data_IF_218729027126
#
_entry.id   IF_218729027126
#
_cell.length_a   1.000
_cell.length_b   1.000
_cell.length_c   1.000
_cell.angle_alpha   90.00
_cell.angle_beta   90.00
_cell.angle_gamma   90.00
#
_symmetry.space_group_name_H-M   'P 1'
#
loop_
_entity.id
_entity.type
_entity.pdbx_description
1 polymer ?
#
# COMPACT_ATOMS: atom_id res chain seq x y z
N UNK A 1 31.26 -15.12 38.65
CA UNK A 1 31.80 -14.86 37.28
C UNK A 1 31.18 -13.32 36.90
N UNK A 2 31.61 -12.49 36.78
CA UNK A 2 31.07 -11.07 36.70
C UNK A 2 29.78 -10.73 35.15
N UNK A 3 28.83 -10.05 34.90
CA UNK A 3 28.58 -10.87 33.47
C UNK A 3 29.31 -10.20 32.48
N UNK A 4 30.37 -9.07 32.87
CA UNK A 4 31.07 -7.87 31.85
C UNK A 4 32.34 -9.21 31.39
N UNK A 5 32.46 -9.69 32.62
CA UNK A 5 33.97 -10.91 31.98
C UNK A 5 33.25 -11.97 30.75
N UNK A 6 31.85 -12.16 30.95
CA UNK A 6 30.86 -13.09 30.02
C UNK A 6 30.91 -12.38 28.82
N UNK A 7 30.49 -11.20 28.59
CA UNK A 7 30.51 -10.49 27.82
C UNK A 7 32.03 -10.21 27.14
N UNK A 8 33.07 -9.92 27.36
CA UNK A 8 33.83 -9.60 26.60
C UNK A 8 34.66 -11.13 26.50
N UNK A 9 34.57 -11.96 27.00
CA UNK A 9 35.10 -13.40 26.31
C UNK A 9 33.73 -13.71 25.12
N UNK A 10 32.88 -13.72 25.08
CA UNK A 10 32.15 -13.63 23.93
C UNK A 10 32.41 -12.74 22.84
N UNK A 11 32.92 -11.60 23.06
CA UNK A 11 33.56 -10.78 22.19
C UNK A 11 34.51 -11.20 21.58
N UNK A 12 35.39 -11.87 22.59
CA UNK A 12 36.93 -11.96 21.93
C UNK A 12 36.97 -13.26 20.92
N UNK A 13 35.80 -14.48 21.61
CA UNK A 13 35.67 -15.53 20.48
C UNK A 13 35.24 -15.09 19.26
N UNK A 14 34.08 -13.92 18.90
CA UNK A 14 33.91 -13.90 17.87
C UNK A 14 34.70 -12.89 16.90
N UNK A 15 35.52 -12.54 17.50
CA UNK A 15 36.88 -12.52 16.55
C UNK A 15 37.85 -12.91 16.16
N UNK A 16 38.05 -13.81 16.80
CA UNK A 16 39.23 -14.95 17.14
C UNK A 16 38.78 -15.78 15.63
N UNK A 17 37.90 -15.86 15.28
CA UNK A 17 37.23 -16.37 13.98
C UNK A 17 37.00 -15.98 13.05
N UNK A 18 37.28 -14.32 12.93
CA UNK A 18 37.46 -13.60 11.69
C UNK A 18 38.53 -14.00 10.41
N UNK A 19 38.46 -14.98 9.70
CA UNK A 19 39.55 -15.09 8.83
C UNK A 19 39.83 -14.10 8.18
N UNK A 20 40.83 -12.89 7.94
CA UNK A 20 41.03 -11.39 6.77
C UNK A 20 40.68 -12.32 5.65
N UNK A 21 39.85 -11.86 4.81
CA UNK A 21 39.32 -12.22 3.36
C UNK A 21 40.56 -11.50 2.58
N UNK A 22 41.07 -11.80 1.64
CA UNK A 22 42.49 -11.23 1.23
C UNK A 22 41.85 -9.97 0.29
N UNK A 23 42.91 -9.17 -0.28
CA UNK A 23 42.45 -7.80 -0.95
C UNK A 23 42.01 -8.40 -2.15
N UNK A 24 41.08 -8.06 -3.15
CA UNK A 24 40.86 -7.80 -4.30
C UNK A 24 39.86 -8.50 -5.61
N UNK A 25 38.67 -8.35 -4.63
CA UNK A 25 37.21 -9.37 -5.34
C UNK A 25 36.04 -8.21 -5.35
N UNK A 26 35.99 -6.90 -5.63
CA UNK A 26 34.88 -6.00 -5.77
C UNK A 26 34.97 -5.48 -7.01
N UNK A 27 35.95 -5.47 -7.51
CA UNK A 27 36.00 -5.07 -9.18
C UNK A 27 35.49 -5.81 -10.25
N UNK A 28 36.17 -7.21 -10.00
CA UNK A 28 35.26 -8.17 -10.69
C UNK A 28 33.87 -8.00 -11.21
N UNK A 29 33.50 -8.14 -9.97
CA UNK A 29 31.92 -8.31 -10.12
C UNK A 29 31.26 -6.74 -10.67
N UNK A 30 31.80 -5.97 -10.84
CA UNK A 30 31.78 -4.74 -11.20
C UNK A 30 31.67 -4.30 -13.21
N UNK A 31 32.63 -5.05 -13.03
CA UNK A 31 32.99 -5.61 -14.57
C UNK A 31 32.38 -6.78 -15.37
N UNK A 32 31.56 -7.49 -14.34
CA UNK A 32 30.61 -8.80 -15.55
C UNK A 32 28.77 -8.07 -15.66
N UNK A 33 28.92 -6.97 -14.64
CA UNK A 33 27.47 -5.99 -14.88
C UNK A 33 27.82 -5.24 -16.29
N UNK A 34 28.44 -4.69 -16.36
CA UNK A 34 28.60 -3.98 -17.32
C UNK A 34 28.63 -4.35 -18.53
N UNK A 35 28.84 -5.53 -18.73
CA UNK A 35 28.88 -5.93 -20.26
C UNK A 35 27.46 -6.97 -20.61
N UNK A 36 26.72 -7.01 -19.31
CA UNK A 36 25.19 -7.40 -19.74
C UNK A 36 24.66 -6.01 -20.33
N UNK A 37 24.29 -5.06 -19.76
CA UNK A 37 23.90 -3.97 -20.41
C UNK A 37 24.30 -3.28 -21.68
N UNK A 38 25.21 -3.48 -22.32
CA UNK A 38 25.70 -3.17 -23.43
C UNK A 38 25.14 -4.30 -24.75
N UNK A 39 24.53 -5.51 -24.07
CA UNK A 39 23.48 -6.32 -25.21
C UNK A 39 22.74 -5.79 -25.37
N UNK A 40 22.37 -5.74 -23.94
CA UNK A 40 20.98 -5.48 -24.08
C UNK A 40 19.97 -4.37 -24.85
N UNK A 41 21.05 -3.37 -25.18
CA UNK A 41 21.26 -1.87 -25.73
C UNK A 41 20.59 -1.94 -27.36
N UNK A 42 21.39 -3.01 -27.98
CA UNK A 42 21.58 -3.69 -29.41
C UNK A 42 20.71 -4.09 -29.94
N UNK A 43 19.45 -4.60 -28.77
CA UNK A 43 18.60 -5.44 -29.50
C UNK A 43 16.96 -4.51 -29.45
N UNK A 44 17.11 -3.05 -29.70
CA UNK A 44 15.84 -2.78 -29.13
C UNK A 44 15.75 -1.36 -30.21
N UNK A 45 16.14 -1.54 -31.27
CA UNK A 45 15.83 -0.44 -32.74
C UNK A 45 15.30 -1.98 -33.46
N UNK A 46 14.09 -2.33 -33.61
CA UNK A 46 13.16 -2.39 -34.32
C UNK A 46 11.39 -2.78 -34.21
N UNK A 47 11.09 -2.11 -34.99
CA UNK A 47 9.43 -2.40 -35.14
C UNK A 47 8.90 -1.19 -34.47
N UNK A 48 8.00 -0.10 -35.01
CA UNK A 48 7.05 0.86 -35.13
C UNK A 48 5.79 -0.34 -35.60
N UNK A 49 4.55 -0.18 -35.46
CA UNK A 49 3.40 0.25 -36.26
C UNK A 49 1.83 0.57 -35.15
N UNK A 50 1.49 1.76 -35.62
CA UNK A 50 0.02 2.07 -35.72
C UNK A 50 -1.70 1.18 -34.79
N UNK A 51 -2.27 1.76 -34.16
CA UNK A 51 -3.67 1.65 -34.86
C UNK A 51 -4.27 2.12 -33.36
N UNK A 52 -4.47 3.61 -33.12
CA UNK A 52 -6.07 4.38 -33.71
C UNK A 52 -7.23 3.95 -33.16
N UNK A 53 -8.24 5.18 -32.18
CA UNK A 53 -9.97 4.89 -32.15
C UNK A 53 -10.80 4.61 -31.11
N UNK A 54 -10.98 5.15 -30.59
CA UNK A 54 -12.80 5.21 -30.47
C UNK A 54 -13.37 5.05 -28.78
N UNK A 55 -14.06 6.65 -28.92
CA UNK A 55 -15.45 6.42 -27.98
C UNK A 55 -15.53 6.83 -26.69
N UNK A 56 -16.35 8.05 -26.62
CA UNK A 56 -16.78 8.70 -25.39
C UNK A 56 -18.55 8.23 -25.34
N UNK A 57 -18.94 8.01 -23.88
CA UNK A 57 -19.99 8.01 -24.16
C UNK A 57 -20.50 8.34 -21.95
N UNK A 58 -20.85 9.70 -22.69
CA UNK A 58 -21.34 10.41 -21.16
C UNK A 58 -22.49 9.84 -20.93
N UNK A 59 -22.85 8.84 -19.09
CA UNK A 59 -24.02 8.84 -18.91
C UNK A 59 -24.21 8.79 -17.33
N UNK A 60 -24.77 10.31 -17.29
CA UNK A 60 -25.97 10.74 -16.15
C UNK A 60 -26.53 9.75 -15.60
N UNK A 61 -26.55 8.69 -14.60
CA UNK A 61 -28.11 8.56 -13.84
C UNK A 61 -28.27 8.50 -12.12
N UNK A 62 -29.05 9.31 -11.60
CA UNK A 62 -28.71 9.59 -10.44
C UNK A 62 -28.87 8.69 -9.04
N UNK A 63 -28.64 9.05 -7.96
CA UNK A 63 -28.66 7.75 -6.97
C UNK A 63 -29.34 6.95 -6.00
N UNK A 64 -28.65 6.10 -5.37
CA UNK A 64 -29.80 5.11 -4.59
C UNK A 64 -29.91 3.69 -4.84
N UNK A 65 -29.44 2.94 -3.36
CA UNK A 65 -29.51 1.55 -3.20
C UNK A 65 -28.54 0.70 -3.93
N UNK A 66 -27.81 0.73 -2.78
CA UNK A 66 -26.69 -0.54 -2.96
C UNK A 66 -27.37 -1.48 -2.24
N UNK A 67 -27.93 -2.45 -3.03
CA UNK A 67 -28.31 -3.27 -2.54
C UNK A 67 -27.80 -4.51 -2.18
N UNK A 68 -27.40 -4.65 -0.63
CA UNK A 68 -26.66 -5.32 0.43
C UNK A 68 -26.94 -6.96 -0.16
N UNK A 69 -26.15 -7.49 -0.90
CA UNK A 69 -26.06 -9.15 -0.78
C UNK A 69 -25.72 -9.64 0.13
N UNK A 70 -26.49 -10.16 0.74
CA UNK A 70 -25.59 -11.28 1.75
C UNK A 70 -25.04 -12.04 1.13
N UNK A 71 -23.63 -12.02 0.99
CA UNK A 71 -22.75 -13.39 0.90
C UNK A 71 -22.74 -13.90 2.04
N UNK A 72 -23.30 -15.03 2.29
CA UNK A 72 -23.26 -16.73 2.96
C UNK A 72 -21.88 -16.79 2.91
N UNK A 73 -20.72 -16.53 3.88
CA UNK A 73 -19.42 -17.25 3.25
C UNK A 73 -19.66 -18.56 4.27
N UNK A 74 -19.76 -19.93 3.12
CA UNK A 74 -19.71 -21.17 4.31
C UNK A 74 -18.70 -21.56 4.58
N UNK A 75 -18.92 -22.04 5.63
CA UNK A 75 -17.46 -23.04 6.55
C UNK A 75 -17.11 -24.02 5.58
N UNK A 76 -15.44 -23.77 5.01
CA UNK A 76 -15.35 -24.21 3.61
C UNK A 76 -14.17 -23.28 3.05
N UNK A 77 -14.03 -22.35 3.26
CA UNK A 77 -13.05 -21.69 2.57
C UNK A 77 -11.67 -22.03 2.74
N UNK A 78 -11.15 -22.68 1.35
CA UNK A 78 -9.83 -22.56 0.87
C UNK A 78 -9.50 -21.30 0.40
N UNK A 79 -9.30 -20.17 1.04
CA UNK A 79 -9.60 -18.40 0.11
C UNK A 79 -9.00 -18.53 -0.45
N UNK A 80 -8.82 -16.67 -1.30
CA UNK A 80 -7.99 -16.31 -2.14
C UNK A 80 -7.19 -15.74 -1.42
N UNK A 81 -5.78 -15.69 -2.31
CA UNK A 81 -4.72 -14.78 -1.52
C UNK A 81 -5.27 -13.48 -1.60
N UNK A 82 -4.84 -13.05 -0.40
CA UNK A 82 -5.06 -11.27 -0.19
C UNK A 82 -5.01 -10.35 -1.11
N UNK A 83 -4.26 -10.76 -2.31
CA UNK A 83 -4.27 -9.98 -3.94
C UNK A 83 -5.55 -10.69 -4.15
N UNK A 84 -5.89 -11.45 -4.31
CA UNK A 84 -7.13 -12.29 -5.22
C UNK A 84 -8.11 -11.11 -5.04
N UNK A 85 -8.30 -11.46 -3.32
CA UNK A 85 -9.78 -10.45 -3.03
C UNK A 85 -9.12 -8.96 -3.38
N UNK A 86 -8.19 -8.63 -3.66
CA UNK A 86 -8.41 -7.24 -3.69
C UNK A 86 -8.48 -6.82 -5.38
N UNK A 87 -8.13 -8.03 -6.25
CA UNK A 87 -8.28 -8.15 -7.30
C UNK A 87 -9.60 -7.95 -8.07
N UNK A 88 -10.52 -8.53 -7.08
CA UNK A 88 -12.01 -9.03 -7.31
C UNK A 88 -12.81 -7.25 -6.60
N UNK A 89 -12.21 -6.99 -5.75
CA UNK A 89 -12.72 -5.85 -5.14
C UNK A 89 -12.72 -4.29 -6.02
N UNK A 90 -11.22 -4.45 -6.83
CA UNK A 90 -10.60 -3.20 -7.52
C UNK A 90 -11.54 -2.83 -9.04
N UNK A 91 -11.31 -1.58 -9.93
CA UNK A 91 -11.73 -1.50 -10.91
C UNK A 91 -10.53 -2.30 -12.51
N UNK A 92 -11.00 -3.04 -12.91
CA UNK A 92 -9.97 -3.92 -14.46
C UNK A 92 -8.76 -3.02 -14.33
N UNK A 93 -9.06 -1.70 -14.31
CA UNK A 93 -8.20 -0.48 -15.07
C UNK A 93 -6.99 -0.41 -13.78
N UNK A 94 -6.81 -0.85 -12.51
CA UNK A 94 -6.13 -0.55 -11.69
C UNK A 94 -4.83 -0.75 -11.99
N UNK A 95 -4.61 -2.08 -12.92
CA UNK A 95 -3.37 -2.88 -12.74
C UNK A 95 -2.84 -3.95 -11.99
N UNK A 96 -1.95 -4.45 -12.35
CA UNK A 96 -1.33 -5.60 -11.45
C UNK A 96 -1.50 -5.62 -9.92
N UNK A 97 -1.58 -5.83 -9.21
CA UNK A 97 -1.71 -6.20 -7.95
C UNK A 97 -0.53 -7.40 -7.67
N UNK A 98 0.35 -6.86 -6.35
CA UNK A 98 0.92 -7.81 -5.76
C UNK A 98 1.32 -7.31 -4.10
N UNK A 99 1.17 -8.33 -3.53
CA UNK A 99 1.72 -8.12 -1.92
C UNK A 99 2.85 -7.88 -2.11
N UNK A 100 2.95 -6.25 -1.12
CA UNK A 100 4.52 -6.42 -0.85
C UNK A 100 4.84 -6.41 0.42
N UNK A 101 3.78 -6.65 1.28
CA UNK A 101 4.31 -7.01 3.14
C UNK A 101 2.76 -7.35 3.34
N UNK A 102 3.06 -8.21 4.00
CA UNK A 102 1.68 -9.36 4.96
C UNK A 102 1.08 -7.98 6.24
N UNK A 103 0.34 -8.30 6.32
CA UNK A 103 -0.19 -7.63 7.94
C UNK A 103 0.54 -8.10 8.91
N UNK A 104 0.70 -7.29 9.70
CA UNK A 104 1.41 -7.34 11.41
C UNK A 104 0.52 -9.21 11.97
N UNK A 105 1.05 -10.02 12.75
CA UNK A 105 -0.01 -10.36 13.23
C UNK A 105 -0.80 -10.48 14.49
N UNK A 106 -1.65 -10.66 14.65
CA UNK A 106 -2.97 -9.97 15.82
C UNK A 106 -4.36 -10.95 15.44
N UNK A 107 -5.27 -10.35 16.32
CA UNK A 107 -6.70 -10.80 16.16
C UNK A 107 -7.24 -9.81 15.63
N UNK A 108 -6.72 -9.26 15.52
CA UNK A 108 -7.85 -7.94 14.70
C UNK A 108 -7.58 -7.56 13.01
N UNK A 109 -6.68 -8.71 12.65
CA UNK A 109 -6.11 -8.72 11.44
C UNK A 109 -6.95 -9.16 10.20
N UNK A 110 -7.35 -8.11 9.35
CA UNK A 110 -8.45 -8.59 8.26
C UNK A 110 -7.85 -9.06 6.78
N UNK A 111 -8.50 -9.96 6.82
CA UNK A 111 -8.23 -10.74 5.16
C UNK A 111 -7.88 -9.47 3.99
N UNK A 112 -8.09 -8.53 4.00
CA UNK A 112 -7.80 -7.11 3.05
C UNK A 112 -6.24 -6.96 3.87
N UNK A 113 -6.22 -6.79 4.96
CA UNK A 113 -4.98 -5.87 5.61
C UNK A 113 -3.63 -6.50 4.47
N UNK A 114 -3.05 -5.66 4.50
CA UNK A 114 -1.69 -5.71 3.92
C UNK A 114 -0.91 -4.40 2.72
N UNK A 115 0.14 -4.51 2.46
CA UNK A 115 0.44 -3.16 1.47
C UNK A 115 0.72 -4.08 0.15
N UNK A 116 0.32 -3.71 -0.56
CA UNK A 116 0.17 -4.14 -2.00
C UNK A 116 0.42 -2.80 -2.85
N UNK A 117 1.65 -3.64 -4.00
CA UNK A 117 1.96 -2.89 -5.04
C UNK A 117 1.54 -2.87 -6.55
N UNK A 118 1.32 -1.60 -7.13
CA UNK A 118 0.67 -1.75 -8.10
C UNK A 118 1.21 -1.31 -9.17
N UNK A 119 1.34 -2.38 -9.98
CA UNK A 119 1.96 -1.91 -11.19
C UNK A 119 1.28 -2.07 -13.01
N UNK A 120 1.48 -0.65 -13.20
CA UNK A 120 0.50 -0.19 -14.77
C UNK A 120 1.52 0.38 -15.29
N UNK A 121 1.42 -0.12 -17.00
CA UNK A 121 2.07 1.07 -17.82
C UNK A 121 3.93 1.22 -18.07
N UNK A 122 4.13 -0.41 -16.70
CA UNK A 122 5.63 -0.17 -16.26
C UNK A 122 5.93 1.04 -15.43
N UNK A 123 4.95 1.20 -14.52
CA UNK A 123 5.20 2.11 -13.47
C UNK A 123 4.87 1.63 -12.26
N UNK A 124 4.47 2.07 -11.16
CA UNK A 124 4.33 1.87 -9.76
C UNK A 124 3.72 2.60 -9.05
N UNK A 125 2.71 1.56 -8.42
CA UNK A 125 2.17 2.46 -6.97
C UNK A 125 1.91 1.85 -5.96
N UNK A 126 1.05 2.14 -4.61
CA UNK A 126 0.51 1.70 -3.38
C UNK A 126 -1.05 1.69 -3.11
N UNK A 127 -1.24 0.40 -2.37
CA UNK A 127 -2.44 0.69 -1.82
C UNK A 127 -2.70 -0.12 -0.53
N UNK A 128 -1.99 0.55 0.46
CA UNK A 128 -2.53 -0.38 2.22
C UNK A 128 -3.77 -0.21 2.49
N UNK A 129 -3.52 -1.16 3.28
CA UNK A 129 -4.80 -1.65 4.12
C UNK A 129 -4.37 -1.96 5.46
N UNK A 130 -5.20 -1.14 6.43
CA UNK A 130 -5.11 -1.31 8.15
C UNK A 130 -5.97 -1.36 8.58
N UNK A 131 -6.87 -2.42 9.14
CA UNK A 131 -8.24 -2.16 10.19
C UNK A 131 -7.64 -2.32 11.37
N UNK A 132 -8.19 -1.32 12.73
CA UNK A 132 -7.61 -1.30 13.80
C UNK A 132 -8.50 -1.69 14.45
N UNK A 133 -8.23 -2.12 15.75
CA UNK A 133 -9.30 -2.54 16.94
C UNK A 133 -9.52 -1.60 17.96
N UNK A 134 -11.29 -1.83 18.19
CA UNK A 134 -11.36 -0.19 19.01
C UNK A 134 -10.55 -0.08 20.15
N UNK A 135 -9.91 1.26 20.22
CA UNK A 135 -8.82 1.86 21.07
C UNK A 135 -9.88 1.92 22.36
N UNK A 136 -10.93 2.19 22.94
CA UNK A 136 -11.68 2.71 23.70
C UNK A 136 -11.97 4.26 23.89
N UNK A 137 -11.50 4.91 22.91
CA UNK A 137 -11.65 6.49 22.90
C UNK A 137 -12.71 7.08 22.08
N UNK A 138 -12.89 5.75 21.43
CA UNK A 138 -14.36 6.33 20.10
C UNK A 138 -14.19 6.89 19.40
N UNK A 139 -14.92 6.55 17.81
CA UNK A 139 -14.88 7.35 16.80
C UNK A 139 -14.26 8.40 16.89
N UNK A 140 -13.28 9.06 16.48
CA UNK A 140 -12.12 10.17 16.96
C UNK A 140 -12.65 10.83 15.26
N UNK A 141 -12.94 12.21 15.61
CA UNK A 141 -13.17 13.08 14.21
C UNK A 141 -11.59 13.49 13.09
N UNK A 142 -11.29 12.43 12.72
CA UNK A 142 -10.02 12.16 12.00
C UNK A 142 -9.87 13.12 10.93
N UNK A 143 -10.68 14.04 10.66
CA UNK A 143 -10.69 15.47 9.74
C UNK A 143 -10.64 16.48 10.50
N UNK A 144 -10.78 16.83 11.64
CA UNK A 144 -10.42 18.08 12.80
C UNK A 144 -8.96 17.73 13.28
N UNK A 145 -8.66 16.18 13.28
CA UNK A 145 -7.21 16.16 13.60
C UNK A 145 -6.48 16.64 12.86
N UNK A 146 -6.65 16.11 10.95
CA UNK A 146 -6.17 16.49 9.22
C UNK A 146 -6.30 18.05 9.21
N UNK A 147 -7.31 18.51 9.77
CA UNK A 147 -7.27 20.38 9.24
C UNK A 147 -6.10 20.97 9.43
N UNK A 148 -5.61 20.43 11.17
CA UNK A 148 -4.00 21.29 10.96
C UNK A 148 -3.12 21.07 10.50
N UNK A 149 -2.85 19.98 10.30
CA UNK A 149 -1.72 19.26 9.48
C UNK A 149 -1.43 19.43 8.12
N UNK A 150 -0.62 20.35 7.85
CA UNK A 150 0.25 20.91 6.55
C UNK A 150 0.80 19.39 4.93
N UNK A 151 0.62 18.19 5.90
CA UNK A 151 0.33 17.28 4.70
C UNK A 151 -0.94 16.79 4.19
N UNK A 152 -2.09 17.10 4.73
CA UNK A 152 -3.18 16.78 4.38
C UNK A 152 -4.08 17.86 3.47
N UNK A 153 -4.93 17.81 2.96
CA UNK A 153 -6.21 19.02 1.86
C UNK A 153 -7.43 17.83 1.75
N UNK A 154 -8.42 18.74 1.63
CA UNK A 154 -9.48 18.45 1.08
C UNK A 154 -9.81 17.01 1.74
N UNK A 155 -10.01 17.14 3.58
CA UNK A 155 -10.81 16.34 4.20
C UNK A 155 -12.31 16.29 4.53
N UNK A 156 -12.68 15.62 4.59
CA UNK A 156 -14.53 15.35 4.08
C UNK A 156 -14.57 14.47 4.89
N UNK A 157 -15.93 14.29 5.65
CA UNK A 157 -16.39 13.35 6.59
C UNK A 157 -18.10 13.24 5.89
N UNK A 158 -18.15 12.20 5.94
CA UNK A 158 -19.94 11.77 5.63
C UNK A 158 -20.71 10.61 7.14
N UNK A 159 -20.93 10.94 7.41
CA UNK A 159 -21.99 9.75 8.18
C UNK A 159 -22.93 9.04 7.48
N UNK A 160 -22.96 7.67 7.74
CA UNK A 160 -23.37 6.73 6.63
C UNK A 160 -24.64 6.07 8.21
N UNK A 161 -25.22 5.24 7.55
CA UNK A 161 -26.40 4.37 7.78
C UNK A 161 -25.82 3.84 8.97
N UNK A 162 -26.43 3.26 10.44
CA UNK A 162 -26.24 2.25 11.13
C UNK A 162 -24.38 2.93 11.72
N UNK A 163 -24.56 4.09 12.48
CA UNK A 163 -23.75 4.31 13.27
C UNK A 163 -21.89 4.64 12.31
N UNK A 164 -22.11 4.08 11.24
CA UNK A 164 -20.22 4.21 10.53
C UNK A 164 -20.37 5.51 10.18
N UNK A 165 -19.43 6.28 9.89
CA UNK A 165 -18.52 6.80 9.34
C UNK A 165 -17.01 7.02 8.22
N UNK A 166 -17.26 7.65 7.27
CA UNK A 166 -16.54 7.91 6.29
C UNK A 166 -16.05 9.04 6.46
N UNK A 167 -14.16 8.86 6.77
CA UNK A 167 -13.50 10.03 6.10
C UNK A 167 -12.75 10.22 4.95
N UNK A 168 -12.22 10.69 4.17
CA UNK A 168 -11.55 10.99 3.13
C UNK A 168 -10.74 11.92 2.98
N UNK A 169 -9.43 12.22 3.02
CA UNK A 169 -8.41 13.54 2.68
C UNK A 169 -7.55 12.79 1.40
N UNK A 170 -7.47 14.21 0.83
CA UNK A 170 -5.48 14.04 0.17
C UNK A 170 -4.86 14.19 0.35
N UNK A 171 -3.60 13.72 0.32
CA UNK A 171 -2.07 14.03 0.65
C UNK A 171 -1.77 14.84 0.12
N UNK A 172 -1.05 15.80 0.45
CA UNK A 172 -0.50 17.30 -0.15
C UNK A 172 0.97 16.52 -0.28
N UNK A 173 1.92 16.80 -1.65
CA UNK A 173 2.78 15.66 -1.97
C UNK A 173 3.75 17.02 -1.67
N UNK A 174 5.49 16.37 -1.60
CA UNK A 174 6.39 17.26 -1.68
C UNK A 174 6.75 17.62 -0.13
N UNK A 175 5.48 17.43 0.93
CA UNK A 175 5.53 17.99 2.42
C UNK A 175 7.22 16.78 3.33
N UNK A 176 7.61 17.23 3.94
CA UNK A 176 8.63 16.42 4.94
C UNK A 176 7.51 15.85 5.92
N UNK A 177 7.38 14.76 5.83
CA UNK A 177 6.51 13.53 7.15
C UNK A 177 7.64 13.30 8.20
N UNK A 178 8.77 13.20 7.90
CA UNK A 178 9.58 12.35 9.19
C UNK A 178 10.63 13.07 8.62
N UNK A 179 11.69 12.79 9.84
CA UNK A 179 13.26 13.35 10.14
C UNK A 179 14.00 13.04 9.35
N UNK A 180 13.80 11.85 8.53
CA UNK A 180 15.00 11.07 7.75
C UNK A 180 14.93 11.82 6.42
N UNK A 181 13.88 13.25 6.01
CA UNK A 181 13.72 13.84 4.52
C UNK A 181 13.28 13.03 3.90
N UNK A 182 12.11 12.32 4.14
CA UNK A 182 10.91 11.60 3.47
C UNK A 182 9.99 12.42 3.33
N UNK A 183 9.76 12.72 2.38
CA UNK A 183 8.88 13.76 1.40
C UNK A 183 7.53 12.95 0.74
N UNK A 184 6.19 13.11 1.46
CA UNK A 184 5.06 12.61 1.08
C UNK A 184 4.74 12.53 -0.72
N UNK A 185 4.46 11.80 -1.48
CA UNK A 185 3.80 11.41 -2.70
C UNK A 185 2.42 11.98 -2.92
N UNK A 186 2.35 12.31 -4.20
CA UNK A 186 0.52 12.00 -4.24
C UNK A 186 -0.42 10.69 -3.49
N UNK A 187 -1.61 11.02 -3.26
CA UNK A 187 -1.75 10.01 -2.51
C UNK A 187 -3.32 10.22 -1.98
N UNK A 188 -4.19 9.49 -1.72
CA UNK A 188 -5.76 9.46 -1.39
C UNK A 188 -5.63 8.80 0.06
N UNK A 189 -6.39 9.16 0.97
CA UNK A 189 -7.16 8.54 1.80
C UNK A 189 -8.28 8.58 2.12
N UNK A 190 -9.09 7.31 2.66
CA UNK A 190 -9.65 6.67 3.14
C UNK A 190 -9.71 6.17 4.59
N UNK A 191 -10.68 6.62 5.58
CA UNK A 191 -11.01 6.23 6.96
C UNK A 191 -12.43 5.72 7.32
N UNK A 192 -12.97 4.28 7.18
CA UNK A 192 -13.94 3.79 7.73
C UNK A 192 -13.83 3.31 9.45
N UNK A 193 -15.03 4.10 9.98
CA UNK A 193 -15.11 3.88 11.70
C UNK A 193 -16.84 3.23 11.75
N UNK A 194 -16.37 2.25 12.68
CA UNK A 194 -17.71 1.23 12.71
C UNK A 194 -18.27 1.82 14.11
N UNK A 195 -19.77 1.58 14.34
CA UNK A 195 -20.55 1.47 15.84
C UNK A 195 -19.89 0.39 16.71
N UNK A 196 -18.59 -0.47 16.76
CA UNK A 196 -18.04 -1.35 17.67
C UNK A 196 -16.83 -0.47 18.17
N UNK A 197 -16.23 0.57 17.42
CA UNK A 197 -15.13 1.05 17.72
C UNK A 197 -14.29 0.82 16.58
N UNK A 198 -14.14 -0.57 15.82
CA UNK A 198 -13.43 -0.28 15.05
C UNK A 198 -12.69 0.67 14.13
N UNK A 199 -11.99 0.81 13.25
CA UNK A 199 -11.58 1.68 11.98
C UNK A 199 -10.66 0.38 11.25
N UNK A 200 -10.99 1.25 9.94
CA UNK A 200 -10.39 0.60 8.71
C UNK A 200 -9.65 2.07 7.80
N UNK A 201 -8.39 2.22 7.75
CA UNK A 201 -7.87 2.76 6.79
C UNK A 201 -7.23 2.44 5.56
N UNK A 202 -7.96 2.92 4.31
CA UNK A 202 -7.06 2.88 3.42
C UNK A 202 -6.15 3.64 3.02
N UNK A 203 -5.19 3.33 2.57
CA UNK A 203 -4.08 4.44 1.13
C UNK A 203 -3.69 4.22 0.51
N UNK A 204 -3.92 5.06 -0.68
CA UNK A 204 -3.03 5.23 -2.15
C UNK A 204 -2.68 5.74 -2.41
N UNK A 205 -1.30 5.51 -3.18
CA UNK A 205 0.07 6.33 -3.17
C UNK A 205 0.64 6.25 -4.81
N UNK A 206 0.94 7.11 -5.08
CA UNK A 206 1.49 7.24 -6.65
C UNK A 206 3.08 6.88 -6.68
N UNK A 207 3.55 6.24 -5.62
CA UNK A 207 4.68 5.84 -5.09
C UNK A 207 4.69 5.06 -4.00
N UNK A 208 6.07 4.69 -3.62
CA UNK A 208 6.18 4.09 -2.18
C UNK A 208 6.19 4.81 -0.99
N UNK A 209 5.55 5.35 -0.15
CA UNK A 209 5.28 5.94 0.54
C UNK A 209 6.47 5.84 1.65
N UNK A 210 7.19 4.99 1.76
CA UNK A 210 8.90 4.75 2.86
C UNK A 210 9.74 5.17 1.77
N UNK A 211 9.98 4.39 0.87
CA UNK A 211 11.00 4.98 -0.15
C UNK A 211 11.77 6.48 0.05
N UNK A 212 11.00 7.51 0.26
CA UNK A 212 11.27 8.73 0.08
C UNK A 212 11.71 9.65 -1.53
N UNK A 213 11.59 8.35 -2.31
CA UNK A 213 12.26 8.49 -3.59
C UNK A 213 11.26 9.23 -4.67
N UNK A 214 10.96 10.00 -4.27
CA UNK A 214 9.59 10.83 -5.40
C UNK A 214 10.26 11.10 -6.76
N UNK A 215 11.42 10.57 -7.56
CA UNK A 215 11.76 11.13 -8.42
C UNK A 215 12.24 10.01 -9.26
N UNK A 216 11.90 8.27 -8.81
CA UNK A 216 12.11 7.36 -9.51
C UNK A 216 11.42 7.24 -10.40
N UNK A 217 12.08 7.43 -12.10
CA UNK A 217 10.78 7.04 -13.41
C UNK A 217 10.20 5.69 -13.32
N UNK A 218 10.41 4.65 -12.49
CA UNK A 218 9.39 3.67 -11.88
C UNK A 218 7.73 4.20 -11.14
N UNK A 219 7.92 5.45 -10.75
CA UNK A 219 6.47 5.53 -10.14
C UNK A 219 5.52 6.07 -10.43
N UNK A 220 4.47 6.07 -10.90
CA UNK A 220 2.90 7.15 -11.03
C UNK A 220 3.22 7.97 -11.19
N UNK A 221 2.41 8.87 -11.79
CA UNK A 221 2.78 10.62 -11.76
C UNK A 221 0.91 10.53 -11.03
N UNK A 222 0.31 9.59 -10.89
CA UNK A 222 -1.09 9.96 -9.85
C UNK A 222 -1.07 8.84 -8.88
N UNK A 223 -1.94 8.39 -8.11
CA UNK A 223 -2.36 7.16 -6.82
C UNK A 223 -2.97 6.24 -8.20
N UNK A 224 -2.84 5.14 -7.57
CA UNK A 224 -3.99 3.93 -8.29
C UNK A 224 -4.92 4.25 -8.39
N UNK A 225 -5.73 4.64 -7.54
CA UNK A 225 -6.96 4.50 -7.29
C UNK A 225 -7.27 6.31 -7.48
N UNK A 226 -8.61 6.94 -7.93
CA UNK A 226 -9.44 7.67 -8.01
C UNK A 226 -9.98 7.98 -6.26
N UNK A 227 -10.10 9.29 -5.79
CA UNK A 227 -11.08 9.54 -4.63
C UNK A 227 -12.12 8.62 -4.35
N UNK A 228 -12.81 8.85 -5.69
CA UNK A 228 -14.55 8.05 -6.01
C UNK A 228 -14.38 6.70 -5.86
N UNK A 229 -13.49 5.88 -6.44
CA UNK A 229 -13.00 4.36 -6.35
C UNK A 229 -12.28 4.38 -5.41
N UNK A 230 -11.62 4.77 -4.77
CA UNK A 230 -11.58 4.78 -2.82
C UNK A 230 -12.57 4.85 -2.40
N UNK A 231 -13.54 5.66 -2.28
CA UNK A 231 -14.43 5.51 -0.92
C UNK A 231 -15.51 4.25 -1.47
N UNK A 232 -15.31 3.89 -3.04
CA UNK A 232 -16.58 2.75 -3.28
C UNK A 232 -15.91 1.44 -2.62
N UNK A 233 -14.06 1.08 -2.31
CA UNK A 233 -13.25 0.22 -2.23
C UNK A 233 -13.41 0.23 -0.22
N UNK A 234 -13.37 1.99 0.58
CA UNK A 234 -13.48 1.96 1.73
C UNK A 234 -15.06 0.92 2.26
N UNK A 235 -15.76 1.24 1.58
CA UNK A 235 -17.36 0.85 2.10
C UNK A 235 -17.28 -0.73 1.39
N UNK A 236 -16.44 -1.22 1.06
CA UNK A 236 -16.99 -3.27 0.77
C UNK A 236 -16.63 -3.84 2.16
N UNK A 237 -17.57 -4.29 2.43
CA UNK A 237 -17.58 -5.46 3.88
C UNK A 237 -16.50 -6.34 3.97
N UNK A 238 -16.32 -7.01 2.35
CA UNK A 238 -15.18 -8.32 2.35
C UNK A 238 -14.08 -7.56 2.71
N UNK A 239 -13.20 -6.25 3.06
CA UNK A 239 -12.33 -5.67 3.96
C UNK A 239 -12.58 -5.46 5.47
N UNK A 240 -13.07 -6.28 5.74
CA UNK A 240 -13.28 -6.28 7.23
C UNK A 240 -13.10 -7.55 7.64
N UNK A 241 -13.49 -8.82 7.15
CA UNK A 241 -13.49 -9.67 7.09
C UNK A 241 -11.83 -10.69 7.99
N UNK A 242 -12.54 -10.68 9.31
CA UNK A 242 -11.33 -11.17 9.76
C UNK A 242 -10.42 -12.40 9.42
N UNK A 243 -9.23 -12.08 9.37
CA UNK A 243 -8.31 -13.33 8.88
C UNK A 243 -8.22 -14.61 9.27
N UNK A 244 -8.60 -15.92 8.81
CA UNK A 244 -8.59 -17.30 9.63
C UNK A 244 -7.53 -17.30 10.45
N UNK A 245 -7.96 -18.08 11.85
CA UNK A 245 -6.10 -18.34 12.29
C UNK A 245 -5.78 -19.63 11.80
N UNK A 246 -4.93 -19.19 11.28
CA UNK A 246 -3.88 -20.92 10.68
C UNK A 246 -3.49 -22.37 11.74
#
# INVERSE_FOLDING_TARGET
MNQDQAVRELLRRAVDGVVPVPNGTSERIFAQARSIRRRRRRARIAVSALALAGAVTAGLLLPGAVDARRVQIAAGYSGPTQTALLRELLPPEVGRIELNSKPGSGKDVAIGDGMYLVAKGGKYGEISIHNFAPDGSGAHDVCAEFDTKRWTADCGKVELSGGRTLWTWRIVPGIQLYDDGTKSVAGYCAGLGLPDGRTMFIQVNAGDSLSGRRSDPAWMAAPPLTMAQLRDLALRPELLVPLPKS
#
